data_IF_066286425351
#
_entry.id   IF_066286425351
#
_cell.length_a   1.000
_cell.length_b   1.000
_cell.length_c   1.000
_cell.angle_alpha   90.00
_cell.angle_beta   90.00
_cell.angle_gamma   90.00
#
_symmetry.space_group_name_H-M   'P 1'
#
loop_
_entity.id
_entity.type
_entity.pdbx_description
1 polymer ?
#
# COMPACT_ATOMS: atom_id res chain seq x y z
N UNK A 1 7.91 -19.67 17.14
CA UNK A 1 6.87 -19.26 16.19
C UNK A 1 7.32 -18.28 15.03
N UNK A 2 7.01 -18.87 13.68
CA UNK A 2 7.21 -17.53 12.54
C UNK A 2 6.69 -16.45 12.74
N UNK A 3 7.28 -15.41 12.03
CA UNK A 3 6.25 -14.19 12.44
C UNK A 3 6.16 -13.16 10.85
N UNK A 4 5.38 -12.70 10.68
CA UNK A 4 5.27 -11.81 9.11
C UNK A 4 5.85 -10.58 9.83
N UNK A 5 7.00 -9.93 8.65
CA UNK A 5 7.25 -9.15 8.73
C UNK A 5 7.27 -7.97 7.25
N UNK A 6 7.12 -6.93 7.28
CA UNK A 6 7.00 -6.10 6.21
C UNK A 6 7.97 -5.23 5.86
N UNK A 7 8.70 -5.59 4.99
CA UNK A 7 9.93 -4.87 4.29
C UNK A 7 9.32 -3.67 3.36
N UNK A 8 9.98 -2.51 3.39
CA UNK A 8 9.83 -1.40 2.36
C UNK A 8 11.13 -0.93 2.05
N UNK A 9 11.82 -1.43 2.65
CA UNK A 9 13.65 -0.80 2.39
C UNK A 9 14.82 -1.81 2.07
N UNK A 10 15.72 -1.84 1.99
CA UNK A 10 16.86 -2.40 2.05
C UNK A 10 16.90 -3.68 1.82
N UNK A 11 16.00 -4.34 3.11
CA UNK A 11 15.59 -5.91 3.40
C UNK A 11 14.53 -6.82 1.90
N UNK A 12 14.44 -5.56 1.13
CA UNK A 12 13.53 -6.63 -0.27
C UNK A 12 14.57 -6.46 -0.60
N UNK A 13 15.36 -6.11 -1.00
CA UNK A 13 16.78 -6.37 -2.24
C UNK A 13 17.40 -7.99 -1.03
N UNK A 14 17.30 -9.24 -1.43
CA UNK A 14 17.90 -10.60 -1.32
C UNK A 14 19.72 -10.38 -1.11
N UNK A 15 20.22 -9.70 -1.84
CA UNK A 15 21.75 -9.72 -2.48
C UNK A 15 21.72 -8.71 -0.98
N UNK A 16 21.38 -7.12 -0.54
CA UNK A 16 21.45 -6.62 0.98
C UNK A 16 21.13 -7.80 2.00
N UNK A 17 20.46 -8.40 2.23
CA UNK A 17 20.04 -9.47 3.24
C UNK A 17 21.61 -10.53 3.26
N UNK A 18 21.45 -11.28 2.04
CA UNK A 18 23.04 -12.05 1.99
C UNK A 18 24.00 -11.39 2.51
N UNK A 19 24.64 -10.30 1.95
CA UNK A 19 25.56 -9.42 2.27
C UNK A 19 25.68 -9.03 3.88
N UNK A 20 24.25 -9.01 4.62
CA UNK A 20 24.60 -8.47 5.65
C UNK A 20 25.04 -9.61 6.69
N UNK A 21 24.44 -10.89 6.35
CA UNK A 21 24.42 -12.37 6.85
C UNK A 21 25.59 -12.86 7.53
N UNK A 22 26.11 -12.95 5.98
CA UNK A 22 27.36 -13.17 5.70
C UNK A 22 28.22 -12.97 6.27
N UNK A 23 28.45 -11.24 6.43
CA UNK A 23 29.55 -10.68 7.32
C UNK A 23 29.32 -10.80 8.69
N UNK A 24 28.29 -11.15 9.28
CA UNK A 24 27.79 -11.42 10.62
C UNK A 24 28.43 -13.03 10.70
N UNK A 25 28.45 -13.87 9.85
CA UNK A 25 28.17 -15.69 10.20
C UNK A 25 26.56 -16.00 10.36
N UNK A 26 25.72 -15.43 10.10
CA UNK A 26 24.36 -15.48 10.43
C UNK A 26 23.71 -16.55 8.69
N UNK A 27 22.84 -17.50 9.20
CA UNK A 27 21.80 -17.70 7.89
C UNK A 27 20.95 -17.10 7.30
N UNK A 28 21.19 -16.49 6.30
CA UNK A 28 20.78 -15.62 5.31
C UNK A 28 18.74 -16.48 5.35
N UNK A 29 18.47 -17.94 5.61
CA UNK A 29 17.52 -18.80 4.96
C UNK A 29 16.27 -18.61 5.80
N UNK A 30 15.82 -18.04 7.38
CA UNK A 30 15.51 -17.54 7.68
C UNK A 30 14.61 -16.62 7.76
N UNK A 31 14.71 -15.47 6.43
CA UNK A 31 14.10 -14.72 5.75
C UNK A 31 13.35 -15.10 4.51
N UNK A 32 12.11 -15.43 4.83
CA UNK A 32 10.98 -16.34 3.57
C UNK A 32 10.31 -15.36 3.03
N UNK A 33 10.44 -15.28 1.66
CA UNK A 33 9.56 -14.05 1.06
C UNK A 33 8.10 -15.03 0.93
N UNK A 34 7.16 -13.90 1.67
CA UNK A 34 5.54 -14.65 0.84
C UNK A 34 5.07 -13.96 -0.07
N UNK A 35 4.98 -12.88 -0.12
CA UNK A 35 4.04 -12.04 -1.19
C UNK A 35 4.53 -10.64 -1.60
N UNK A 36 4.58 -10.22 -2.68
CA UNK A 36 4.23 -8.49 -2.68
C UNK A 36 3.02 -7.96 -1.77
N UNK A 37 3.47 -6.73 -1.26
CA UNK A 37 2.15 -6.05 -0.09
C UNK A 37 2.46 -4.65 -0.87
N UNK A 38 1.85 -4.32 0.37
CA UNK A 38 1.19 -2.50 0.55
C UNK A 38 0.83 -2.45 1.70
N UNK A 39 1.34 -1.37 2.46
CA UNK A 39 1.32 -0.84 4.00
C UNK A 39 0.39 0.60 3.82
N UNK A 40 -0.76 0.61 3.46
CA UNK A 40 -1.86 1.55 3.92
C UNK A 40 -2.16 2.88 4.46
N UNK A 41 -2.10 3.68 4.43
CA UNK A 41 -1.99 4.73 5.49
C UNK A 41 -0.68 5.29 5.78
N UNK A 42 0.60 4.96 5.36
CA UNK A 42 1.75 5.26 5.62
C UNK A 42 2.55 5.52 4.23
N UNK A 43 3.44 6.79 4.43
CA UNK A 43 4.30 7.47 3.52
C UNK A 43 6.01 6.84 4.03
N UNK A 44 6.85 7.09 2.69
CA UNK A 44 8.54 6.62 3.27
C UNK A 44 8.88 8.23 3.35
N UNK A 45 9.88 8.37 4.08
CA UNK A 45 10.89 9.13 4.12
C UNK A 45 12.30 8.94 4.55
N UNK A 46 13.61 9.70 4.08
CA UNK A 46 14.50 10.10 4.86
C UNK A 46 14.83 11.01 5.84
N UNK A 47 14.19 10.35 7.27
CA UNK A 47 14.65 11.59 8.21
C UNK A 47 15.21 11.03 8.75
N UNK A 48 16.42 9.70 8.91
CA UNK A 48 17.43 9.43 9.66
C UNK A 48 18.87 9.06 8.60
N UNK A 49 20.15 9.47 9.74
CA UNK A 49 21.38 9.14 9.04
C UNK A 49 21.68 7.85 9.34
N UNK A 50 21.86 6.76 8.84
CA UNK A 50 22.65 6.05 9.63
C UNK A 50 24.45 5.86 9.36
N UNK A 51 24.97 5.45 10.74
CA UNK A 51 26.34 5.85 10.67
C UNK A 51 26.53 4.52 9.62
N UNK A 52 26.36 3.46 9.77
CA UNK A 52 26.45 2.16 9.01
C UNK A 52 26.87 2.57 7.53
N UNK A 53 25.80 3.32 6.67
CA UNK A 53 25.40 3.28 5.34
C UNK A 53 26.07 4.58 4.78
N UNK A 54 26.64 5.56 5.86
CA UNK A 54 27.05 6.97 5.86
C UNK A 54 25.60 7.29 5.26
N UNK A 55 24.48 7.75 5.53
CA UNK A 55 23.57 8.70 4.42
C UNK A 55 22.03 8.14 5.02
N UNK A 56 21.24 8.89 4.53
CA UNK A 56 19.89 8.70 4.97
C UNK A 56 19.41 7.21 4.85
N UNK A 57 18.80 6.83 5.39
CA UNK A 57 18.06 5.62 5.43
C UNK A 57 16.93 5.99 5.51
N UNK A 58 15.70 4.71 5.23
CA UNK A 58 13.73 4.86 5.22
C UNK A 58 13.96 4.61 6.31
N UNK A 59 12.82 5.26 6.74
CA UNK A 59 11.76 5.29 7.84
C UNK A 59 10.24 5.47 6.83
N UNK A 60 9.69 5.05 7.77
CA UNK A 60 7.82 5.16 7.62
C UNK A 60 7.04 5.57 8.64
N UNK A 61 6.01 6.84 8.01
CA UNK A 61 5.01 7.24 8.50
C UNK A 61 3.52 7.34 8.53
N UNK A 62 2.97 7.41 9.35
CA UNK A 62 1.44 7.51 9.01
C UNK A 62 1.28 8.58 8.18
N UNK A 63 0.30 8.54 6.91
CA UNK A 63 -0.33 9.53 6.14
C UNK A 63 -1.55 9.17 5.61
N UNK A 64 -2.75 9.32 5.88
CA UNK A 64 -3.49 8.10 5.42
C UNK A 64 -3.93 8.71 4.02
N UNK A 65 -4.39 7.75 2.85
CA UNK A 65 -4.73 7.68 1.72
C UNK A 65 -3.70 7.81 0.63
N UNK A 66 -2.12 7.40 1.28
CA UNK A 66 -0.98 6.85 0.35
C UNK A 66 -0.53 5.62 1.05
N UNK A 67 0.41 4.98 0.47
CA UNK A 67 0.98 3.80 0.44
C UNK A 67 1.95 3.22 0.28
N UNK A 68 2.69 2.67 1.12
CA UNK A 68 3.70 2.01 1.14
C UNK A 68 3.95 0.92 0.08
N UNK A 69 4.61 0.69 -0.97
CA UNK A 69 5.14 -0.39 -1.65
C UNK A 69 5.95 -1.63 -1.14
N UNK A 70 5.90 -2.78 -1.09
CA UNK A 70 6.98 -3.66 -0.02
C UNK A 70 6.60 -5.12 -0.43
N UNK A 71 6.74 -5.83 0.75
CA UNK A 71 6.87 -6.81 0.48
C UNK A 71 6.86 -7.58 2.01
N UNK A 72 6.11 -9.00 2.11
CA UNK A 72 6.02 -10.03 3.62
C UNK A 72 6.77 -10.97 3.30
N UNK A 73 7.40 -10.95 4.26
CA UNK A 73 8.20 -12.09 4.42
C UNK A 73 7.94 -12.50 5.76
N UNK A 74 8.03 -14.12 6.04
CA UNK A 74 8.20 -14.81 7.50
C UNK A 74 9.56 -15.23 7.78
N UNK A 75 9.60 -14.41 8.89
CA UNK A 75 10.67 -14.94 9.74
C UNK A 75 10.76 -15.92 11.17
N UNK A 76 11.80 -16.57 11.31
CA UNK A 76 11.77 -17.34 12.61
C UNK A 76 12.70 -16.63 13.42
N UNK A 77 12.63 -16.92 14.88
CA UNK A 77 13.10 -16.18 15.90
C UNK A 77 14.90 -15.91 15.93
N UNK A 78 15.83 -16.45 14.95
CA UNK A 78 17.24 -15.95 15.14
C UNK A 78 17.40 -14.87 14.01
N UNK A 79 16.52 -15.22 12.93
CA UNK A 79 16.04 -13.99 11.64
C UNK A 79 15.91 -12.74 12.02
N UNK A 80 14.38 -12.41 13.34
CA UNK A 80 13.98 -11.59 14.05
C UNK A 80 15.45 -10.71 15.00
N UNK A 81 16.10 -11.61 15.70
CA UNK A 81 17.42 -11.19 16.14
C UNK A 81 18.39 -10.46 15.81
N UNK A 82 18.15 -11.08 14.14
CA UNK A 82 19.39 -10.32 13.42
C UNK A 82 18.76 -9.25 12.52
N UNK A 83 17.68 -9.28 12.57
CA UNK A 83 16.86 -8.15 11.92
C UNK A 83 17.04 -7.16 13.25
N UNK A 84 16.37 -7.18 13.83
CA UNK A 84 16.75 -6.29 15.40
C UNK A 84 17.75 -5.63 15.41
N UNK A 85 18.79 -6.35 15.27
CA UNK A 85 21.03 -6.05 15.22
C UNK A 85 20.85 -5.16 13.90
N UNK A 86 20.48 -5.36 12.75
CA UNK A 86 20.36 -4.77 11.82
C UNK A 86 19.91 -3.06 11.68
N UNK A 87 18.71 -3.47 12.51
CA UNK A 87 17.60 -2.12 12.24
C UNK A 87 18.29 -1.22 13.89
N UNK A 88 19.14 -1.58 14.54
CA UNK A 88 19.71 -1.04 15.48
C UNK A 88 19.27 -0.83 16.93
N UNK A 89 17.52 -2.09 16.94
CA UNK A 89 16.80 -1.70 17.81
C UNK A 89 17.22 -1.74 19.64
N UNK A 90 18.23 -2.46 19.78
CA UNK A 90 19.10 -2.62 21.10
C UNK A 90 19.25 -0.96 21.06
N UNK A 91 19.67 -0.34 20.42
CA UNK A 91 20.60 0.77 20.05
C UNK A 91 19.86 1.79 20.16
N UNK A 92 18.16 1.82 19.89
CA UNK A 92 17.34 2.93 20.11
C UNK A 92 16.90 4.08 18.90
N UNK A 93 18.13 3.38 17.68
CA UNK A 93 17.61 3.73 16.07
C UNK A 93 16.49 3.37 15.17
N UNK A 94 15.95 2.32 15.36
CA UNK A 94 14.61 1.83 15.16
C UNK A 94 13.70 1.20 15.60
N UNK A 95 12.56 1.11 15.91
CA UNK A 95 11.34 0.50 17.07
C UNK A 95 10.80 -0.31 16.28
N UNK A 96 10.27 -1.51 16.67
CA UNK A 96 9.02 -2.23 16.01
C UNK A 96 7.53 -2.08 15.92
N UNK A 97 7.10 -1.93 14.99
CA UNK A 97 5.66 -1.37 14.69
C UNK A 97 4.84 -2.56 14.40
N UNK A 98 3.62 -2.27 15.27
CA UNK A 98 2.84 -3.59 14.53
C UNK A 98 2.07 -2.36 12.99
N UNK A 99 1.84 -3.39 12.43
CA UNK A 99 0.85 -3.05 11.06
C UNK A 99 0.15 -3.64 10.08
N UNK A 100 -0.89 -3.38 9.97
CA UNK A 100 -1.62 -4.15 8.95
C UNK A 100 -1.18 -4.00 7.11
N UNK A 101 -0.75 -4.76 6.33
CA UNK A 101 -0.42 -4.91 5.41
C UNK A 101 -1.76 -5.63 4.46
N UNK A 102 -2.00 -5.05 3.44
CA UNK A 102 -2.57 -5.35 1.90
C UNK A 102 -1.50 -6.39 1.18
N UNK A 103 -2.43 -7.52 0.41
CA UNK A 103 -1.74 -7.89 -0.80
C UNK A 103 -2.39 -6.68 -1.82
N UNK A 104 -2.25 -8.10 -2.98
CA UNK A 104 -3.12 -7.32 -4.26
C UNK A 104 -4.40 -7.62 -4.55
N UNK A 105 -4.80 -8.73 -3.27
CA UNK A 105 -6.28 -9.08 -3.34
C UNK A 105 -7.11 -8.32 -2.28
N UNK A 106 -6.69 -7.63 -1.61
CA UNK A 106 -6.92 -6.88 -0.38
C UNK A 106 -7.06 -7.31 0.66
N UNK A 107 -6.33 -8.61 0.74
CA UNK A 107 -6.18 -9.33 2.01
C UNK A 107 -5.60 -8.75 3.65
N UNK A 108 -6.07 -8.77 4.37
CA UNK A 108 -5.09 -7.93 5.64
C UNK A 108 -4.31 -9.11 6.42
N UNK A 109 -2.92 -8.78 6.39
CA UNK A 109 -1.49 -9.00 7.52
C UNK A 109 -1.63 -8.48 8.28
N UNK A 110 -1.96 -9.22 9.27
CA UNK A 110 -1.06 -7.96 10.69
C UNK A 110 0.55 -8.58 11.14
N UNK A 111 1.41 -7.64 10.93
CA UNK A 111 2.36 -8.00 10.78
C UNK A 111 3.43 -6.89 11.54
N UNK A 112 4.69 -7.41 11.49
CA UNK A 112 5.99 -6.60 12.05
C UNK A 112 6.53 -5.79 11.23
N UNK A 113 6.86 -3.94 11.16
CA UNK A 113 7.63 -3.67 10.20
C UNK A 113 8.63 -2.56 11.21
N UNK A 114 9.38 -2.47 10.75
CA UNK A 114 10.35 -1.25 11.45
C UNK A 114 9.95 0.72 11.20
N UNK A 115 10.29 1.12 11.99
CA UNK A 115 10.07 2.82 11.93
C UNK A 115 11.42 2.90 12.98
N UNK A 116 11.92 4.70 12.36
CA UNK A 116 12.63 5.20 13.15
C UNK A 116 12.15 5.83 14.47
N UNK A 117 13.22 5.78 15.02
CA UNK A 117 12.58 6.21 16.73
C UNK A 117 12.70 7.91 16.46
N UNK A 118 11.45 8.28 17.54
CA UNK A 118 11.45 9.81 17.77
C UNK A 118 12.89 10.32 18.24
N UNK A 119 13.96 9.71 19.05
CA UNK A 119 14.85 10.20 19.24
C UNK A 119 16.01 10.20 18.59
N UNK A 120 16.22 9.38 17.26
CA UNK A 120 16.90 9.17 16.02
C UNK A 120 16.11 9.94 14.76
N UNK A 121 15.38 10.42 14.85
CA UNK A 121 14.64 11.25 13.97
C UNK A 121 15.59 12.65 13.49
N UNK A 122 15.77 13.10 12.55
CA UNK A 122 16.56 14.31 11.80
C UNK A 122 15.52 15.25 11.61
N UNK A 123 15.48 16.37 11.96
CA UNK A 123 14.37 17.42 11.87
C UNK A 123 14.37 18.07 10.14
N UNK A 124 15.39 17.42 9.08
CA UNK A 124 15.42 17.88 7.93
C UNK A 124 15.91 16.42 7.09
N UNK A 125 15.28 16.82 5.74
CA UNK A 125 15.83 15.04 5.09
C UNK A 125 17.49 15.07 4.96
N UNK A 126 17.62 13.74 5.21
CA UNK A 126 19.15 13.67 4.51
C UNK A 126 19.07 12.97 3.56
N UNK A 127 20.23 12.68 2.61
CA UNK A 127 20.39 12.38 1.34
C UNK A 127 20.41 11.13 1.33
N UNK A 128 19.92 10.20 0.79
CA UNK A 128 20.13 8.71 0.71
C UNK A 128 21.70 8.13 0.85
N UNK A 129 21.87 7.31 1.58
CA UNK A 129 23.34 6.77 1.75
C UNK A 129 23.71 6.31 0.05
N UNK A 130 25.21 6.39 -0.47
CA UNK A 130 25.37 6.07 -1.48
C UNK A 130 25.14 4.91 -2.36
N UNK A 131 24.68 4.66 -3.22
CA UNK A 131 23.98 3.10 -3.92
C UNK A 131 22.39 3.04 -2.66
N UNK A 132 22.19 3.37 -1.61
CA UNK A 132 20.78 3.01 -1.21
C UNK A 132 19.94 3.37 -2.29
N UNK A 133 19.43 4.11 -2.44
CA UNK A 133 18.58 4.49 -3.83
C UNK A 133 17.95 3.15 -4.34
N UNK A 134 19.36 2.89 -5.09
CA UNK A 134 19.16 1.96 -6.39
C UNK A 134 18.74 0.38 -5.74
N UNK A 135 19.31 0.20 -4.34
CA UNK A 135 19.13 -1.35 -3.74
C UNK A 135 17.85 -1.31 -3.33
N UNK A 136 16.86 -0.28 -2.76
CA UNK A 136 15.41 -0.42 -3.26
C UNK A 136 14.87 -0.61 -4.17
N UNK A 137 15.16 0.25 -5.09
CA UNK A 137 14.31 0.68 -6.15
C UNK A 137 14.29 -0.06 -7.06
N UNK A 138 15.54 -1.00 -7.40
CA UNK A 138 15.62 -2.27 -8.10
C UNK A 138 14.99 -3.59 -7.28
N UNK A 139 14.83 -3.49 -6.18
CA UNK A 139 14.21 -4.73 -5.64
C UNK A 139 12.94 -4.56 -5.37
N UNK A 140 12.23 -2.73 -5.90
CA UNK A 140 10.64 -2.63 -6.41
C UNK A 140 10.03 -2.53 -7.69
N UNK A 141 11.16 -2.40 -8.42
CA UNK A 141 11.32 -2.96 -9.76
C UNK A 141 10.98 -4.55 -10.36
N UNK A 142 11.73 -5.75 -9.51
CA UNK A 142 11.54 -6.58 -9.70
C UNK A 142 10.79 -7.57 -9.34
N UNK A 143 9.57 -6.88 -8.28
CA UNK A 143 8.39 -6.92 -7.57
C UNK A 143 7.20 -6.34 -8.77
N UNK A 144 7.43 -5.66 -9.46
CA UNK A 144 7.01 -4.60 -10.37
C UNK A 144 5.72 -3.95 -9.60
N UNK A 145 6.76 -2.59 -8.42
CA UNK A 145 6.21 -1.89 -7.64
C UNK A 145 6.81 -0.67 -8.33
N UNK A 146 5.35 0.48 -8.42
CA UNK A 146 6.59 1.44 -8.32
C UNK A 146 7.76 2.25 -7.58
N UNK A 147 8.00 2.95 -8.07
CA UNK A 147 9.56 3.85 -6.94
C UNK A 147 9.20 5.26 -6.66
N UNK A 148 8.47 6.06 -7.10
CA UNK A 148 8.08 7.57 -6.94
C UNK A 148 7.77 7.68 -5.76
N UNK A 149 7.13 7.24 -4.54
CA UNK A 149 7.23 7.67 -3.20
C UNK A 149 8.77 7.65 -3.08
N UNK A 150 9.52 6.45 -3.33
CA UNK A 150 11.42 6.78 -2.94
C UNK A 150 11.72 7.42 -3.75
N UNK A 151 12.08 8.08 -4.89
CA UNK A 151 12.01 8.75 -5.76
C UNK A 151 12.23 9.82 -5.29
N UNK A 152 10.74 10.71 -4.58
CA UNK A 152 10.82 11.61 -4.27
C UNK A 152 11.34 12.28 -2.60
N UNK A 153 11.22 11.06 -2.21
CA UNK A 153 12.02 11.12 -0.56
C UNK A 153 13.29 11.38 -0.74
N UNK A 154 14.30 10.52 -1.53
CA UNK A 154 15.31 10.94 -2.12
C UNK A 154 16.35 12.10 -2.35
N UNK A 155 15.02 13.07 -2.86
CA UNK A 155 15.35 14.28 -3.41
C UNK A 155 14.81 14.92 -2.46
N UNK A 156 14.41 14.72 -1.29
CA UNK A 156 13.98 15.34 -0.31
C UNK A 156 12.73 16.22 -0.74
N UNK A 157 12.28 16.04 -1.60
CA UNK A 157 10.95 16.28 -1.78
C UNK A 157 9.48 15.90 -1.13
N UNK A 158 8.69 16.33 -0.48
CA UNK A 158 7.13 15.43 -0.18
C UNK A 158 6.97 14.92 -1.55
N UNK A 159 6.54 13.16 -1.09
CA UNK A 159 6.20 12.53 -1.84
C UNK A 159 4.73 12.29 -2.17
N UNK A 160 4.54 12.51 -3.29
CA UNK A 160 2.94 12.37 -4.22
C UNK A 160 2.13 11.54 -3.27
N UNK A 161 1.17 11.33 -2.83
CA UNK A 161 0.03 10.19 -2.29
C UNK A 161 0.50 9.04 -3.70
N UNK A 162 0.88 7.77 -3.27
CA UNK A 162 0.60 7.03 -3.94
C UNK A 162 -0.15 5.89 -3.10
N UNK A 163 -1.16 4.88 -4.00
CA UNK A 163 -1.50 5.79 -5.81
C UNK A 163 -2.25 7.14 -5.25
N UNK A 164 -2.48 7.92 -6.48
CA UNK A 164 -2.97 9.20 -6.22
C UNK A 164 -4.48 9.46 -7.07
N UNK A 165 -4.96 7.74 -7.34
CA UNK A 165 -6.26 7.64 -8.26
C UNK A 165 -7.12 6.84 -7.14
N UNK A 166 -8.74 6.76 -7.51
CA UNK A 166 -9.47 6.22 -6.84
C UNK A 166 -10.06 5.45 -8.43
N UNK A 167 -10.16 4.11 -8.76
CA UNK A 167 -11.03 3.89 -9.01
C UNK A 167 -12.79 3.33 -8.38
N UNK A 168 -13.69 3.80 -9.04
CA UNK A 168 -15.02 3.76 -9.25
C UNK A 168 -15.52 2.97 -9.84
N UNK A 169 -16.96 1.97 -9.42
CA UNK A 169 -17.76 1.59 -10.07
C UNK A 169 -19.12 1.32 -9.52
N UNK A 170 -19.59 2.65 -9.32
CA UNK A 170 -20.42 2.59 -8.97
C UNK A 170 -21.50 3.36 -8.53
N UNK A 171 -21.99 3.63 -7.34
CA UNK A 171 -22.90 4.89 -7.00
C UNK A 171 -22.04 6.59 -7.17
N UNK A 172 -20.64 6.05 -6.64
CA UNK A 172 -19.33 7.12 -6.51
C UNK A 172 -19.10 7.61 -8.31
N UNK A 173 -19.46 6.94 -9.40
CA UNK A 173 -19.24 7.35 -10.53
C UNK A 173 -20.02 8.42 -11.55
N UNK A 174 -19.14 9.09 -11.94
CA UNK A 174 -19.65 10.31 -13.12
C UNK A 174 -21.80 10.08 -13.20
N UNK A 175 -22.19 10.87 -13.09
CA UNK A 175 -23.74 10.79 -13.33
C UNK A 175 -24.45 9.99 -12.19
N UNK A 176 -24.27 9.28 -11.30
CA UNK A 176 -24.67 8.38 -10.40
C UNK A 176 -24.52 9.18 -9.21
N UNK A 177 -25.60 8.37 -8.09
CA UNK A 177 -26.62 8.61 -6.72
C UNK A 177 -25.82 9.64 -5.85
N UNK A 178 -24.08 9.00 -5.46
CA UNK A 178 -23.34 9.89 -4.92
C UNK A 178 -21.95 10.39 -5.72
N UNK A 179 -22.04 10.76 -6.79
CA UNK A 179 -21.24 11.60 -7.34
C UNK A 179 -21.27 13.13 -6.69
N UNK A 180 -22.00 13.45 -6.34
CA UNK A 180 -22.20 14.87 -5.93
C UNK A 180 -21.43 15.11 -4.66
N UNK A 181 -21.45 13.93 -3.89
CA UNK A 181 -20.60 13.79 -2.84
C UNK A 181 -19.32 13.97 -2.92
N UNK A 182 -18.41 13.82 -3.69
CA UNK A 182 -17.29 13.15 -4.02
C UNK A 182 -16.78 14.46 -5.11
N UNK A 183 -17.46 15.11 -5.89
CA UNK A 183 -16.67 15.69 -7.13
C UNK A 183 -16.01 16.67 -6.86
N UNK A 184 -16.17 17.42 -5.90
CA UNK A 184 -15.06 18.66 -5.77
C UNK A 184 -13.91 18.38 -5.05
N UNK A 185 -13.60 16.66 -4.43
CA UNK A 185 -12.18 15.91 -4.32
C UNK A 185 -11.49 15.35 -5.38
N UNK A 186 -12.00 15.23 -6.31
CA UNK A 186 -11.41 15.00 -7.92
C UNK A 186 -10.83 15.97 -8.95
N UNK A 187 -9.65 15.74 -9.21
CA UNK A 187 -8.84 16.55 -10.14
C UNK A 187 -8.95 15.85 -11.29
N UNK A 188 -9.77 16.35 -12.32
CA UNK A 188 -10.49 16.17 -14.00
C UNK A 188 -8.94 16.33 -14.41
N UNK A 189 -8.91 15.51 -15.55
CA UNK A 189 -9.74 14.47 -16.37
C UNK A 189 -10.46 13.44 -15.63
N UNK A 190 -11.36 12.76 -15.32
CA UNK A 190 -11.73 11.36 -14.98
C UNK A 190 -12.00 10.62 -16.29
N UNK A 191 -11.93 9.20 -16.24
CA UNK A 191 -11.62 8.36 -17.29
C UNK A 191 -11.69 6.77 -17.45
N UNK A 192 -12.55 6.91 -18.39
CA UNK A 192 -12.78 5.06 -18.46
C UNK A 192 -11.87 4.37 -17.93
N UNK A 193 -12.24 3.35 -17.39
CA UNK A 193 -11.38 2.21 -16.51
C UNK A 193 -11.55 1.09 -16.31
N UNK A 194 -10.78 -0.28 -16.03
CA UNK A 194 -11.44 -1.65 -15.88
C UNK A 194 -10.40 -2.09 -14.75
N UNK A 195 -10.93 -2.76 -13.98
CA UNK A 195 -10.57 -3.61 -12.87
C UNK A 195 -10.75 -4.95 -12.66
N UNK A 196 -10.10 -5.74 -12.41
CA UNK A 196 -10.33 -7.64 -11.86
C UNK A 196 -11.09 -7.42 -11.01
N UNK A 197 -12.28 -8.64 -11.11
CA UNK A 197 -13.40 -8.85 -10.13
C UNK A 197 -15.08 -8.80 -11.01
N UNK A 198 -15.51 -9.16 -10.18
CA UNK A 198 -17.40 -8.91 -10.31
C UNK A 198 -17.82 -8.08 -9.52
N UNK A 199 -19.13 -7.64 -9.77
CA UNK A 199 -20.17 -6.67 -9.59
C UNK A 199 -21.03 -7.30 -8.81
N UNK A 200 -21.43 -6.72 -7.85
CA UNK A 200 -23.10 -8.28 -7.21
C UNK A 200 -23.78 -6.79 -6.43
N UNK A 201 -25.23 -6.87 -6.75
CA UNK A 201 -26.03 -5.92 -6.49
C UNK A 201 -26.29 -6.00 -4.94
N UNK A 202 -25.63 -5.30 -4.42
CA UNK A 202 -25.89 -5.51 -2.40
C UNK A 202 -27.44 -5.24 -1.84
N UNK A 203 -27.77 -3.57 -2.58
CA UNK A 203 -28.86 -3.30 -1.97
C UNK A 203 -29.46 -1.72 -3.12
N UNK A 204 -28.91 -0.63 -3.00
CA UNK A 204 -29.15 0.36 -3.88
C UNK A 204 -27.90 0.50 -4.70
N UNK A 205 -26.79 -0.08 -4.10
CA UNK A 205 -25.26 0.33 -4.36
C UNK A 205 -24.37 -1.14 -5.02
N UNK A 206 -23.33 -1.24 -5.50
CA UNK A 206 -23.13 -2.17 -5.65
C UNK A 206 -21.69 -3.06 -5.29
N UNK A 207 -21.34 -4.19 -4.94
CA UNK A 207 -20.15 -4.84 -4.34
C UNK A 207 -19.75 -5.32 -5.04
N UNK A 208 -18.54 -4.80 -5.02
CA UNK A 208 -16.82 -5.56 -5.67
C UNK A 208 -16.59 -6.55 -4.94
N UNK A 209 -16.24 -7.67 -5.47
CA UNK A 209 -15.39 -8.96 -5.45
C UNK A 209 -14.68 -9.23 -5.81
N UNK A 210 -13.41 -10.26 -5.29
CA UNK A 210 -12.43 -10.93 -5.60
C UNK A 210 -12.94 -12.23 -6.53
N UNK A 211 -12.70 -11.85 -7.83
CA UNK A 211 -12.88 -13.26 -8.82
C UNK A 211 -12.10 -12.58 -10.13
N UNK A 212 -12.07 -13.51 -11.32
CA UNK A 212 -11.49 -13.33 -12.11
C UNK A 212 -12.46 -12.49 -13.52
N UNK A 213 -13.49 -12.22 -12.87
CA UNK A 213 -14.05 -11.26 -13.68
C UNK A 213 -13.53 -9.93 -13.61
N UNK A 214 -14.47 -8.99 -14.93
CA UNK A 214 -13.88 -7.72 -15.35
C UNK A 214 -15.17 -6.49 -15.19
N UNK A 215 -14.74 -5.63 -13.86
CA UNK A 215 -15.28 -4.05 -13.86
C UNK A 215 -15.36 -3.19 -14.37
N UNK A 216 -16.34 -2.86 -15.27
CA UNK A 216 -15.97 -1.45 -15.41
C UNK A 216 -16.20 -0.51 -14.87
N UNK A 217 -15.57 0.61 -14.98
CA UNK A 217 -15.70 1.66 -14.10
C UNK A 217 -15.04 2.89 -14.49
N UNK A 218 -14.68 4.04 -13.97
CA UNK A 218 -14.03 4.97 -13.69
C UNK A 218 -12.32 5.37 -13.03
N UNK A 219 -11.64 5.90 -13.25
CA UNK A 219 -10.31 6.21 -12.67
C UNK A 219 -10.09 7.27 -12.35
N UNK A 220 -10.25 8.05 -11.31
CA UNK A 220 -10.33 9.65 -11.34
C UNK A 220 -9.17 9.70 -10.13
N UNK A 221 -8.24 10.73 -10.82
CA UNK A 221 -7.17 11.65 -10.11
C UNK A 221 -7.53 11.95 -8.53
N UNK A 222 -7.73 12.14 -7.87
CA UNK A 222 -7.80 12.74 -6.17
C UNK A 222 -6.78 13.74 -6.30
N UNK A 223 -8.06 14.75 -5.56
CA UNK A 223 -6.97 15.59 -4.71
C UNK A 223 -6.42 15.20 -3.44
N UNK A 224 -5.24 16.01 -2.74
CA UNK A 224 -4.45 15.45 -1.70
C UNK A 224 -5.67 14.56 -0.19
N UNK A 225 -4.79 13.70 -0.33
CA UNK A 225 -5.32 12.29 0.55
C UNK A 225 -6.42 13.09 1.76
N UNK A 226 -5.52 13.93 2.17
CA UNK A 226 -6.49 14.59 3.76
C UNK A 226 -7.93 15.30 3.00
N UNK A 227 -8.03 15.56 2.00
CA UNK A 227 -9.65 15.97 1.50
C UNK A 227 -10.77 14.81 0.76
N UNK A 228 -10.42 13.31 1.27
CA UNK A 228 -10.94 12.66 0.28
C UNK A 228 -11.04 11.29 1.31
N UNK A 229 -10.16 10.87 2.11
CA UNK A 229 -10.10 9.85 2.48
C UNK A 229 -11.42 9.30 3.86
N UNK A 230 -11.26 10.23 4.70
CA UNK A 230 -12.10 10.13 5.94
C UNK A 230 -13.63 10.04 5.09
N UNK A 231 -13.79 11.22 4.21
CA UNK A 231 -15.45 10.94 3.65
C UNK A 231 -15.67 10.14 2.60
N UNK A 232 -14.84 9.29 1.83
CA UNK A 232 -15.41 8.33 1.38
C UNK A 232 -15.19 7.06 2.21
N UNK A 233 -14.08 6.64 3.20
CA UNK A 233 -14.46 5.53 3.81
C UNK A 233 -15.75 5.88 4.84
N UNK A 234 -16.19 6.55 5.46
CA UNK A 234 -17.80 6.84 5.96
C UNK A 234 -18.63 6.56 5.08
N UNK A 235 -18.71 6.78 3.58
CA UNK A 235 -19.84 6.48 2.34
C UNK A 235 -19.67 5.12 2.43
N UNK A 236 -18.11 4.43 2.34
CA UNK A 236 -18.59 3.31 1.99
C UNK A 236 -18.27 2.28 3.20
N UNK A 237 -18.41 2.95 4.24
CA UNK A 237 -18.64 2.06 5.60
C UNK A 237 -17.42 0.85 6.05
N UNK A 238 -15.85 2.03 5.56
CA UNK A 238 -14.64 1.52 5.80
C UNK A 238 -14.55 1.98 7.26
N UNK A 239 -13.81 1.19 8.88
CA UNK A 239 -14.19 1.34 10.04
C UNK A 239 -12.24 1.67 10.19
N UNK A 240 -11.56 1.35 9.12
CA UNK A 240 -9.98 1.11 9.03
C UNK A 240 -9.54 0.17 9.00
N UNK A 241 -8.51 -0.29 8.75
CA UNK A 241 -7.79 -1.81 8.88
C UNK A 241 -7.71 -2.31 10.20
N UNK A 242 -7.46 -4.46 9.97
CA UNK A 242 -7.43 -4.87 11.48
C UNK A 242 -8.85 -4.76 11.97
N UNK A 243 -9.70 -3.69 11.76
CA UNK A 243 -11.41 -3.03 12.48
C UNK A 243 -12.12 -4.43 11.86
N UNK A 244 -13.41 -5.04 12.80
CA UNK A 244 -13.94 -5.86 12.29
C UNK A 244 -15.12 -4.89 11.86
N UNK A 245 -16.10 -5.70 11.00
CA UNK A 245 -17.25 -5.40 10.74
C UNK A 245 -17.18 -3.81 9.46
N UNK A 246 -16.36 -3.90 9.39
CA UNK A 246 -16.52 -2.64 7.47
C UNK A 246 -17.18 -3.25 6.80
N UNK A 247 -18.33 -2.23 6.05
CA UNK A 247 -18.71 -2.94 4.77
C UNK A 247 -18.19 -3.40 3.41
N UNK A 248 -17.14 -2.29 3.67
CA UNK A 248 -16.02 -2.20 2.32
C UNK A 248 -14.75 -2.12 2.90
N UNK A 249 -13.63 -2.82 2.59
CA UNK A 249 -12.22 -2.33 2.82
C UNK A 249 -11.66 -1.56 1.50
N UNK A 250 -10.96 -0.26 1.88
CA UNK A 250 -10.35 0.16 0.93
C UNK A 250 -9.18 -0.31 0.42
N UNK A 251 -8.46 -0.67 -0.64
CA UNK A 251 -7.52 -1.67 -1.18
C UNK A 251 -6.86 -1.39 -2.14
N UNK A 252 -5.81 -1.52 -2.94
CA UNK A 252 -4.83 -1.07 -3.85
C UNK A 252 -5.13 -1.70 -4.70
N UNK A 253 -5.57 -1.62 -5.84
CA UNK A 253 -5.26 -2.33 -7.09
C UNK A 253 -5.14 -1.83 -8.73
N UNK A 254 -4.51 -2.93 -9.05
CA UNK A 254 -4.28 -2.66 -10.89
C UNK A 254 -5.29 -2.27 -11.42
N UNK A 255 -5.30 -1.14 -11.66
CA UNK A 255 -6.26 -0.46 -12.35
C UNK A 255 -5.78 0.02 -14.18
N UNK A 256 -6.47 -1.13 -15.16
CA UNK A 256 -6.49 -0.83 -16.83
C UNK A 256 -7.23 0.80 -17.35
N UNK A 257 -6.48 1.22 -17.58
CA UNK A 257 -6.97 2.64 -17.64
C UNK A 257 -6.90 2.64 -19.69
N UNK A 258 -7.21 3.18 -20.83
CA UNK A 258 -6.92 3.23 -22.14
C UNK A 258 -5.41 3.13 -22.55
N UNK A 259 -4.46 4.37 -21.58
CA UNK A 259 -3.22 4.79 -21.59
C UNK A 259 -2.35 3.38 -21.37
N UNK A 260 -2.36 2.91 -19.91
CA UNK A 260 -1.65 2.10 -18.63
C UNK A 260 -2.40 1.47 -17.74
N UNK A 261 -1.42 0.50 -17.42
CA UNK A 261 -2.02 0.18 -15.83
C UNK A 261 -1.63 0.72 -14.80
N UNK A 262 -2.16 1.52 -14.20
CA UNK A 262 -1.87 1.90 -12.56
C UNK A 262 -1.84 1.38 -11.35
N UNK A 263 -1.70 1.14 -10.38
CA UNK A 263 -2.49 1.32 -9.36
C UNK A 263 -3.21 2.65 -8.69
N UNK A 264 -4.17 2.03 -8.30
CA UNK A 264 -5.33 3.06 -7.86
C UNK A 264 -5.66 2.16 -6.52
N UNK A 265 -6.47 3.50 -5.93
CA UNK A 265 -7.45 2.97 -4.71
C UNK A 265 -9.05 2.67 -5.19
N UNK A 266 -9.55 1.66 -4.10
CA UNK A 266 -10.77 1.27 -4.97
C UNK A 266 -11.40 0.51 -3.18
N UNK A 267 -12.60 0.26 -3.39
CA UNK A 267 -13.32 -0.50 -2.54
C UNK A 267 -13.55 -1.68 -2.74
N UNK A 268 -13.44 -2.78 -1.82
CA UNK A 268 -13.86 -4.06 -2.30
C UNK A 268 -14.74 -4.79 -0.93
N UNK A 269 -16.33 -5.14 -1.17
CA UNK A 269 -17.57 -5.63 -0.63
C UNK A 269 -16.82 -6.46 0.61
N UNK A 270 -16.70 -6.88 1.82
CA UNK A 270 -16.16 -7.56 2.50
C UNK A 270 -17.91 -8.71 2.92
N UNK A 271 -18.83 -8.26 2.67
CA UNK A 271 -20.43 -8.86 2.81
C UNK A 271 -20.52 -10.20 2.00
N UNK A 272 -21.39 -11.46 2.56
CA UNK A 272 -21.57 -12.49 1.53
C UNK A 272 -22.39 -11.78 0.60
N UNK A 273 -22.30 -12.59 -1.28
CA UNK A 273 -23.08 -12.44 -1.99
C UNK A 273 -24.26 -13.69 -2.14
N UNK A 274 -24.27 -14.21 -0.92
CA UNK A 274 -25.08 -15.21 -0.90
C UNK A 274 -26.94 -14.64 -1.07
N UNK A 275 -27.26 -14.78 -2.35
CA UNK A 275 -28.70 -14.60 -2.36
C UNK A 275 -28.67 -13.44 -2.95
N UNK A 276 -27.18 -12.64 -3.76
CA UNK A 276 -27.33 -11.32 -4.15
C UNK A 276 -27.03 -11.46 -5.92
N UNK A 277 -28.13 -10.59 -6.48
CA UNK A 277 -27.77 -10.88 -7.78
C UNK A 277 -26.58 -10.16 -8.28
N UNK A 278 -25.84 -10.87 -9.39
CA UNK A 278 -24.68 -10.84 -9.76
C UNK A 278 -25.01 -9.79 -11.25
N UNK A 279 -24.23 -8.90 -10.82
CA UNK A 279 -24.21 -7.82 -12.50
C UNK A 279 -23.60 -8.53 -13.60
N UNK A 280 -23.96 -9.00 -14.20
CA UNK A 280 -23.18 -9.78 -15.36
C UNK A 280 -22.52 -9.53 -16.57
N UNK A 281 -22.97 -7.80 -16.29
CA UNK A 281 -22.24 -7.20 -17.41
C UNK A 281 -20.73 -6.61 -16.96
N UNK A 282 -20.77 -6.61 -15.82
CA UNK A 282 -19.59 -5.77 -14.68
C UNK A 282 -19.23 -4.48 -14.85
N UNK A 283 -20.83 -3.98 -15.37
CA UNK A 283 -20.78 -2.22 -15.35
C UNK A 283 -21.90 -2.15 -14.49
N UNK A 284 -22.08 -1.22 -13.54
CA UNK A 284 -23.18 -0.79 -13.01
C UNK A 284 -24.13 0.21 -13.58
N UNK A 285 -23.21 0.87 -14.28
CA UNK A 285 -24.38 1.57 -15.91
C UNK A 285 -25.52 0.84 -16.26
N UNK A 286 -25.23 -0.49 -16.66
CA UNK A 286 -26.02 -1.32 -17.53
C UNK A 286 -27.01 -1.88 -16.56
N UNK A 287 -26.94 -1.91 -15.40
CA UNK A 287 -27.49 -2.81 -14.39
C UNK A 287 -28.95 -2.43 -14.17
N UNK A 288 -29.09 -0.66 -14.31
CA UNK A 288 -30.01 -0.20 -12.92
C UNK A 288 -30.91 0.86 -14.77
N UNK A 289 -30.85 0.44 -15.94
CA UNK A 289 -31.37 0.54 -16.74
C UNK A 289 -33.03 0.33 -16.84
#
# INVERSE_FOLDING_TARGET
MKKLYFAYGSNLNATDWQRYCSERKISPHGLIFKRVAWLPDFEVSFHYYSKTRDGGALTIHPRPGTAVPGALYEADEATWAALDRKEGVASGFYERLKVIALDEDGLEYPCTSYQVTQAARTQAPVPPANGYHEVVSRALQSFKLPTSQLDSAARGLEPKPLPSTLFTYGTLMQNQARWPDIADMIVKPVTSAKCKGSLWEVEDYPGLINDEGLVHGELAPMALPEKWVQPIDEIEGFLGYGKPHSLYRRIIRKIQSEKKTVHGWTYLYLGSTSGLLKIDAGDWRLHKT
#
